data_IF_133495745666
#
_entry.id   IF_133495745666
#
_cell.length_a   1.000
_cell.length_b   1.000
_cell.length_c   1.000
_cell.angle_alpha   90.00
_cell.angle_beta   90.00
_cell.angle_gamma   90.00
#
_symmetry.space_group_name_H-M   'P 1'
#
loop_
_entity.id
_entity.type
_entity.pdbx_description
1 polymer ?
#
# COMPACT_ATOMS: atom_id res chain seq x y z
N UNK A 1 7.42 13.59 -8.02
CA UNK A 1 5.43 12.86 -8.70
C UNK A 1 4.47 12.77 -7.29
N UNK A 2 3.55 12.96 -8.02
CA UNK A 2 2.47 12.59 -6.65
C UNK A 2 2.00 11.52 -7.21
N UNK A 3 1.37 10.37 -5.56
CA UNK A 3 0.98 9.15 -5.54
C UNK A 3 0.03 8.55 -6.67
N UNK A 4 -1.17 9.43 -6.83
CA UNK A 4 -2.12 9.42 -7.49
C UNK A 4 -2.03 9.10 -9.07
N UNK A 5 -1.61 9.85 -10.00
CA UNK A 5 -1.30 9.08 -11.04
C UNK A 5 -0.43 8.04 -11.16
N UNK A 6 0.00 7.69 -10.56
CA UNK A 6 0.86 5.73 -10.62
C UNK A 6 -0.01 4.99 -10.63
N UNK A 7 -0.96 5.30 -8.97
CA UNK A 7 -2.17 4.19 -8.98
C UNK A 7 -2.87 3.95 -10.48
N UNK A 8 -3.53 5.35 -11.06
CA UNK A 8 -4.11 5.27 -11.93
C UNK A 8 -3.36 4.19 -12.89
N UNK A 9 -2.11 4.72 -13.14
CA UNK A 9 -1.30 3.92 -14.11
C UNK A 9 -1.88 2.66 -13.60
N UNK A 10 -1.33 2.07 -12.32
CA UNK A 10 -1.31 0.50 -12.51
C UNK A 10 -2.89 -0.13 -12.50
N UNK A 11 -3.94 0.63 -13.08
CA UNK A 11 -5.60 0.51 -13.15
C UNK A 11 -5.33 0.49 -14.10
N UNK A 12 -5.09 1.50 -15.13
CA UNK A 12 -4.93 1.30 -16.68
C UNK A 12 -4.29 0.26 -17.02
N UNK A 13 -3.10 -0.58 -16.69
CA UNK A 13 -2.19 -1.37 -17.12
C UNK A 13 -3.28 -2.64 -16.63
N UNK A 14 -3.79 -2.85 -15.82
CA UNK A 14 -4.93 -3.82 -15.79
C UNK A 14 -5.91 -3.65 -16.97
N UNK A 15 -6.82 -2.62 -16.47
CA UNK A 15 -7.56 -2.46 -17.60
C UNK A 15 -6.86 -2.94 -19.35
N UNK A 16 -5.84 -2.85 -19.79
CA UNK A 16 -5.23 -2.76 -21.11
C UNK A 16 -4.91 -4.63 -21.17
N UNK A 17 -4.44 -5.18 -20.24
CA UNK A 17 -4.65 -6.64 -19.88
C UNK A 17 -5.33 -6.89 -19.87
N UNK A 18 -6.89 -6.78 -19.61
CA UNK A 18 -8.14 -7.42 -19.55
C UNK A 18 -8.67 -7.01 -20.82
N UNK A 19 -8.49 -6.02 -21.27
CA UNK A 19 -8.73 -5.71 -23.41
C UNK A 19 -7.76 -6.42 -24.00
N UNK A 20 -6.73 -6.88 -23.54
CA UNK A 20 -5.93 -7.70 -24.56
C UNK A 20 -6.79 -9.55 -24.32
N UNK A 21 -6.54 -9.31 -23.23
CA UNK A 21 -6.87 -11.11 -23.23
C UNK A 21 -8.02 -11.39 -23.87
N UNK A 22 -9.27 -10.44 -23.47
CA UNK A 22 -10.48 -10.63 -24.13
C UNK A 22 -10.63 -10.29 -25.70
N UNK A 23 -9.41 -9.33 -26.40
CA UNK A 23 -9.43 -9.03 -27.89
C UNK A 23 -8.71 -10.49 -28.38
N UNK A 24 -8.25 -11.48 -27.46
CA UNK A 24 -7.31 -13.09 -27.73
C UNK A 24 -8.05 -14.25 -27.19
N UNK A 25 -9.41 -13.88 -27.25
CA UNK A 25 -10.24 -14.94 -26.31
C UNK A 25 -10.38 -16.22 -26.92
N UNK A 26 -10.19 -16.57 -27.84
CA UNK A 26 -9.92 -17.30 -28.79
C UNK A 26 -8.41 -18.55 -29.14
N UNK A 27 -7.76 -17.77 -28.45
CA UNK A 27 -5.93 -18.17 -28.61
C UNK A 27 -5.69 -18.67 -27.13
N UNK A 28 -6.71 -18.65 -26.08
CA UNK A 28 -6.60 -18.86 -25.04
C UNK A 28 -7.37 -20.86 -24.99
N UNK A 29 -6.14 -21.14 -24.11
CA UNK A 29 -6.18 -22.95 -24.27
C UNK A 29 -7.85 -23.60 -23.23
N UNK A 30 -8.37 -24.27 -23.33
CA UNK A 30 -9.12 -24.66 -22.58
C UNK A 30 -8.67 -26.31 -22.49
N UNK A 31 -8.50 -26.71 -21.23
CA UNK A 31 -8.23 -25.89 -20.28
C UNK A 31 -7.72 -24.86 -20.22
N UNK A 32 -7.56 -23.65 -19.29
CA UNK A 32 -6.31 -22.81 -18.55
C UNK A 32 -5.65 -22.87 -17.28
N UNK A 33 -4.36 -22.79 -17.90
CA UNK A 33 -3.08 -22.82 -16.94
C UNK A 33 -3.40 -21.86 -15.83
N UNK A 34 -3.36 -22.30 -14.61
CA UNK A 34 -3.63 -21.47 -13.30
C UNK A 34 -3.04 -21.75 -12.47
N UNK A 35 -1.38 -22.19 -12.55
CA UNK A 35 -0.08 -21.85 -11.24
C UNK A 35 1.22 -22.52 -12.37
N UNK A 36 2.06 -22.05 -12.31
CA UNK A 36 3.26 -22.62 -12.28
C UNK A 36 4.00 -23.04 -11.49
N UNK A 37 4.19 -24.28 -11.22
CA UNK A 37 5.33 -25.00 -10.30
C UNK A 37 6.55 -24.66 -10.29
N UNK A 38 7.27 -25.32 -8.98
CA UNK A 38 8.81 -24.74 -8.60
C UNK A 38 9.61 -25.30 -10.34
N UNK A 39 9.43 -26.41 -10.93
CA UNK A 39 10.03 -26.51 -11.98
C UNK A 39 9.87 -26.04 -13.72
N UNK A 40 8.86 -25.14 -13.12
CA UNK A 40 8.71 -23.88 -14.55
C UNK A 40 7.22 -24.64 -14.89
N UNK A 41 7.00 -25.65 -15.04
CA UNK A 41 6.02 -26.29 -15.52
C UNK A 41 4.34 -26.16 -15.06
N UNK A 42 3.19 -26.25 -15.69
CA UNK A 42 2.06 -25.70 -15.57
C UNK A 42 1.49 -27.04 -14.18
N UNK A 43 1.37 -26.95 -13.17
CA UNK A 43 1.03 -27.90 -12.21
C UNK A 43 -0.44 -27.78 -11.86
N UNK A 44 -1.35 -26.75 -12.54
CA UNK A 44 -2.87 -26.47 -12.26
C UNK A 44 -3.28 -25.74 -13.28
N UNK A 45 -4.89 -26.26 -13.59
CA UNK A 45 -5.36 -26.02 -14.36
C UNK A 45 -7.18 -25.81 -14.40
N UNK A 46 -7.73 -25.12 -15.23
CA UNK A 46 -9.05 -25.15 -14.58
C UNK A 46 -9.65 -24.92 -15.77
N UNK A 47 -10.73 -25.12 -16.11
CA UNK A 47 -12.07 -24.73 -16.76
C UNK A 47 -11.95 -23.33 -17.64
N UNK A 48 -12.49 -23.26 -18.73
CA UNK A 48 -12.45 -21.57 -19.69
C UNK A 48 -13.78 -21.08 -18.86
N UNK A 49 -13.12 -20.21 -18.41
CA UNK A 49 -14.39 -19.25 -18.13
C UNK A 49 -13.74 -17.78 -17.65
N UNK A 50 -14.75 -16.98 -17.69
CA UNK A 50 -14.27 -15.36 -17.55
C UNK A 50 -13.26 -14.97 -16.40
N UNK A 51 -14.07 -15.76 -15.51
CA UNK A 51 -13.21 -15.95 -13.99
C UNK A 51 -11.65 -16.22 -13.84
N UNK A 52 -11.71 -17.53 -14.43
CA UNK A 52 -10.17 -18.65 -14.75
C UNK A 52 -9.50 -17.89 -16.10
N UNK A 53 -9.97 -16.82 -16.51
CA UNK A 53 -8.69 -16.34 -17.58
C UNK A 53 -8.39 -14.99 -17.21
N UNK A 54 -9.41 -14.47 -16.29
CA UNK A 54 -8.72 -12.97 -15.94
C UNK A 54 -8.34 -13.11 -14.64
N UNK A 55 -8.25 -13.84 -13.43
CA UNK A 55 -8.49 -14.08 -12.02
C UNK A 55 -6.77 -13.14 -11.84
N UNK A 56 -5.36 -13.46 -12.04
CA UNK A 56 -4.52 -12.88 -12.11
C UNK A 56 -4.73 -11.05 -11.97
N UNK A 57 -5.36 -10.95 -12.97
CA UNK A 57 -5.86 -9.38 -13.09
C UNK A 57 -6.50 -8.78 -12.22
N UNK A 58 -7.72 -9.28 -11.65
CA UNK A 58 -8.80 -8.96 -10.79
C UNK A 58 -8.13 -9.43 -9.38
N UNK A 59 -7.16 -10.35 -9.07
CA UNK A 59 -6.46 -10.18 -7.93
C UNK A 59 -5.49 -8.60 -7.86
N UNK A 60 -4.51 -8.37 -9.13
CA UNK A 60 -3.78 -7.22 -8.97
C UNK A 60 -4.77 -5.99 -8.90
N UNK A 61 -6.38 -6.19 -9.20
CA UNK A 61 -6.65 -4.60 -9.01
C UNK A 61 -7.63 -4.86 -7.35
N UNK A 62 -7.88 -5.28 -7.01
CA UNK A 62 -8.27 -5.52 -5.50
C UNK A 62 -7.02 -5.58 -5.07
N UNK A 63 -5.64 -6.19 -5.33
CA UNK A 63 -4.73 -5.06 -4.24
C UNK A 63 -3.93 -3.90 -4.81
N UNK A 64 -4.33 -3.22 -5.63
CA UNK A 64 -4.25 -2.04 -6.35
C UNK A 64 -5.08 -1.18 -5.42
N UNK A 65 -6.34 -1.42 -5.07
CA UNK A 65 -7.68 -0.61 -4.68
C UNK A 65 -7.15 -0.60 -3.56
N UNK A 66 -7.19 -2.17 -2.75
CA UNK A 66 -6.82 -2.39 -1.52
C UNK A 66 -5.98 -1.50 -0.49
N UNK A 67 -4.81 -1.46 -1.34
CA UNK A 67 -3.43 -0.88 -0.98
C UNK A 67 -4.07 0.92 -0.93
N UNK A 68 -4.20 1.28 -1.60
CA UNK A 68 -4.42 2.45 -1.84
C UNK A 68 -5.92 3.14 -0.77
N UNK A 69 -6.37 2.16 -0.09
CA UNK A 69 -7.88 2.28 0.29
C UNK A 69 -6.63 2.39 2.24
N UNK A 70 -5.70 1.39 2.36
CA UNK A 70 -4.84 1.55 3.49
C UNK A 70 -4.28 2.76 4.28
N UNK A 71 -4.11 3.53 3.11
CA UNK A 71 -3.66 4.67 3.62
C UNK A 71 -4.73 5.77 4.02
N UNK A 72 -4.48 5.92 5.53
CA UNK A 72 -5.13 6.98 6.02
C UNK A 72 -5.50 8.36 5.21
N UNK A 73 -6.70 9.47 5.97
CA UNK A 73 -6.38 10.90 4.64
C UNK A 73 -5.20 11.42 5.66
N UNK A 74 -4.63 12.36 4.58
CA UNK A 74 -3.53 13.32 4.98
C UNK A 74 -4.27 14.23 5.67
N UNK A 75 -5.42 14.75 6.30
CA UNK A 75 -5.96 15.92 7.07
C UNK A 75 -6.01 15.30 8.29
N UNK A 76 -5.85 14.08 8.63
CA UNK A 76 -5.57 13.47 10.01
C UNK A 76 -4.87 14.35 11.19
N UNK A 77 -3.36 14.42 9.79
CA UNK A 77 -2.15 15.44 10.41
C UNK A 77 -2.49 16.50 11.37
N UNK A 78 -3.90 17.29 10.71
CA UNK A 78 -3.95 18.75 10.79
C UNK A 78 -5.59 18.66 11.79
N UNK A 79 -5.83 17.62 12.17
CA UNK A 79 -7.48 17.64 13.31
C UNK A 79 -6.64 17.90 14.77
N UNK A 80 -7.64 18.70 14.77
CA UNK A 80 -7.37 19.27 16.48
C UNK A 80 -6.54 20.79 15.92
N UNK A 81 -5.93 21.09 14.83
CA UNK A 81 -5.23 22.35 14.70
C UNK A 81 -6.07 23.41 15.30
N UNK A 82 -7.71 23.88 15.32
CA UNK A 82 -8.39 25.14 16.03
C UNK A 82 -9.09 24.51 17.36
N UNK A 83 -8.50 23.65 18.01
CA UNK A 83 -9.05 23.44 19.35
C UNK A 83 -7.77 24.20 20.24
N UNK A 84 -8.52 24.81 21.60
CA UNK A 84 -7.83 25.31 22.36
C UNK A 84 -6.73 24.37 22.72
N UNK A 85 -5.59 25.56 23.55
CA UNK A 85 -4.85 24.63 23.99
C UNK A 85 -4.87 24.01 25.78
N UNK A 86 -6.65 24.03 25.86
CA UNK A 86 -6.90 23.13 27.05
C UNK A 86 -6.73 22.45 27.21
N UNK A 87 -6.54 21.22 26.36
CA UNK A 87 -6.01 19.77 26.70
C UNK A 87 -4.90 19.56 27.17
N UNK A 88 -4.80 17.99 27.83
CA UNK A 88 -3.54 17.66 28.05
C UNK A 88 -2.13 17.86 27.45
N UNK A 89 -2.71 17.73 25.78
CA UNK A 89 -1.79 17.83 24.94
C UNK A 89 -2.01 18.41 23.91
N UNK A 90 -1.16 19.81 24.18
CA UNK A 90 -1.39 20.55 23.16
C UNK A 90 -1.38 20.30 21.47
N UNK A 91 -1.65 20.86 20.43
CA UNK A 91 -1.22 20.59 19.09
C UNK A 91 -0.14 20.93 19.15
N UNK A 92 0.56 20.57 17.77
CA UNK A 92 1.97 21.06 17.61
C UNK A 92 2.15 20.86 16.00
N UNK A 93 2.56 21.89 15.77
CA UNK A 93 2.90 22.51 14.12
C UNK A 93 3.77 21.22 13.73
N UNK A 94 4.67 21.19 14.12
CA UNK A 94 6.33 20.17 13.68
C UNK A 94 5.92 19.37 13.69
N UNK A 95 5.49 18.80 15.00
CA UNK A 95 4.32 16.96 14.84
C UNK A 95 3.37 17.19 13.81
N UNK A 96 2.75 17.97 13.11
CA UNK A 96 1.71 17.49 12.52
C UNK A 96 2.85 17.95 10.84
N UNK A 97 3.78 18.64 10.45
CA UNK A 97 4.33 18.71 9.33
C UNK A 97 4.95 17.49 9.21
N UNK A 98 5.53 16.58 10.45
CA UNK A 98 6.01 15.46 9.86
C UNK A 98 5.46 14.58 9.61
N UNK A 99 4.18 14.14 10.22
CA UNK A 99 3.08 13.35 9.73
C UNK A 99 2.88 13.39 8.65
N UNK A 100 2.38 14.72 8.06
CA UNK A 100 1.96 14.89 6.88
C UNK A 100 3.47 14.28 5.47
N UNK A 101 4.64 14.54 5.75
CA UNK A 101 5.91 14.39 5.34
C UNK A 101 6.24 12.76 5.48
N UNK A 102 5.79 12.12 6.12
CA UNK A 102 6.13 10.97 6.65
C UNK A 102 4.59 10.19 5.42
N UNK A 103 2.73 10.34 5.77
CA UNK A 103 2.09 10.07 4.87
C UNK A 103 2.76 10.03 3.31
N UNK A 104 3.07 11.29 3.16
CA UNK A 104 3.17 11.55 1.61
C UNK A 104 4.73 10.55 0.91
N UNK A 105 5.27 10.75 1.85
CA UNK A 105 6.59 9.51 1.63
C UNK A 105 6.30 8.61 1.49
N UNK A 106 5.97 7.56 2.16
CA UNK A 106 5.17 6.41 2.36
C UNK A 106 4.00 6.34 0.93
N UNK A 107 3.02 7.19 1.15
CA UNK A 107 1.64 7.12 0.22
C UNK A 107 2.80 6.82 -1.13
N UNK A 108 3.53 7.96 -1.04
CA UNK A 108 4.25 7.46 -2.40
C UNK A 108 4.79 6.51 -3.10
N UNK A 109 5.82 6.06 -2.30
CA UNK A 109 6.53 4.48 -2.37
C UNK A 109 5.00 3.52 -2.09
N UNK A 110 4.32 3.39 -1.70
CA UNK A 110 3.18 2.20 -1.71
C UNK A 110 2.98 2.36 -3.18
N UNK A 111 2.69 3.59 -3.92
CA UNK A 111 2.32 4.06 -5.38
C UNK A 111 3.16 3.14 -5.95
N UNK A 112 4.13 3.64 -5.84
CA UNK A 112 5.10 2.96 -6.93
C UNK A 112 5.06 1.42 -6.64
N UNK A 113 5.49 0.79 -5.70
CA UNK A 113 5.17 -1.04 -5.74
C UNK A 113 4.47 -1.27 -5.92
N UNK A 114 3.23 -0.52 -6.05
CA UNK A 114 1.97 -1.18 -7.01
C UNK A 114 2.07 -0.97 -8.58
N UNK A 115 2.72 -0.09 -8.85
CA UNK A 115 2.24 0.31 -10.11
C UNK A 115 3.92 -0.86 -10.99
N UNK A 116 4.57 -1.47 -9.93
CA UNK A 116 5.66 -2.65 -10.47
C UNK A 116 5.13 -3.90 -10.21
N UNK A 117 4.16 -3.64 -9.43
CA UNK A 117 3.18 -5.10 -9.10
C UNK A 117 2.13 -5.31 -10.56
N UNK A 118 1.55 -3.89 -10.69
CA UNK A 118 0.80 -4.08 -11.79
C UNK A 118 2.02 -4.40 -13.60
N UNK A 119 3.24 -4.00 -13.10
CA UNK A 119 3.91 -4.68 -14.62
C UNK A 119 3.92 -5.96 -14.50
N UNK A 120 4.21 -6.44 -13.14
CA UNK A 120 4.46 -7.91 -12.98
C UNK A 120 3.25 -8.74 -13.39
N UNK A 121 2.00 -8.35 -12.60
CA UNK A 121 1.23 -9.37 -12.70
C UNK A 121 0.63 -9.13 -14.07
N UNK A 122 0.62 -8.30 -14.69
CA UNK A 122 0.36 -8.46 -16.60
C UNK A 122 1.06 -9.33 -17.41
N UNK A 123 2.64 -9.61 -16.79
CA UNK A 123 3.45 -10.13 -17.55
C UNK A 123 2.83 -12.05 -17.18
N UNK A 124 2.48 -11.64 -15.85
CA UNK A 124 2.26 -13.29 -15.41
C UNK A 124 0.77 -13.66 -15.56
N UNK A 125 0.17 -12.95 -16.00
CA UNK A 125 -1.29 -13.15 -16.62
C UNK A 125 -0.92 -13.70 -18.18
N UNK A 126 -0.43 -12.43 -18.73
CA UNK A 126 0.44 -12.99 -20.34
C UNK A 126 1.04 -14.30 -20.47
N UNK A 127 1.80 -14.91 -19.87
CA UNK A 127 2.72 -15.76 -19.74
C UNK A 127 2.09 -16.95 -19.15
N UNK A 128 0.93 -16.66 -18.47
CA UNK A 128 -0.09 -18.24 -18.49
C UNK A 128 -0.50 -18.14 -19.40
N UNK A 129 -1.64 -17.35 -19.51
CA UNK A 129 -2.91 -17.51 -20.52
C UNK A 129 -2.16 -17.71 -21.97
N UNK A 130 -1.06 -17.24 -22.20
CA UNK A 130 -0.62 -17.71 -23.82
C UNK A 130 0.65 -18.32 -24.12
N UNK A 131 0.27 -19.61 -24.46
CA UNK A 131 1.81 -20.55 -24.56
C UNK A 131 2.40 -20.01 -25.74
N UNK A 132 1.89 -19.20 -27.03
CA UNK A 132 2.91 -18.51 -27.83
C UNK A 132 3.65 -16.96 -27.47
N UNK A 133 3.66 -16.41 -26.06
CA UNK A 133 3.44 -15.41 -25.63
C UNK A 133 5.39 -15.08 -25.83
N UNK A 134 5.81 -14.09 -26.55
CA UNK A 134 7.37 -14.27 -26.55
C UNK A 134 8.13 -13.78 -26.07
N UNK A 135 7.39 -13.99 -24.53
CA UNK A 135 8.09 -13.34 -23.02
C UNK A 135 9.23 -14.73 -22.34
N UNK A 136 10.19 -15.19 -22.72
CA UNK A 136 11.05 -16.24 -21.64
C UNK A 136 10.78 -16.17 -20.35
N UNK A 137 11.05 -17.28 -19.49
CA UNK A 137 11.08 -17.22 -18.17
C UNK A 137 12.17 -16.71 -17.39
N UNK A 138 13.31 -16.68 -18.36
CA UNK A 138 14.47 -15.71 -17.65
C UNK A 138 14.61 -14.05 -17.88
N UNK A 139 13.68 -13.86 -19.16
CA UNK A 139 13.25 -12.30 -18.71
C UNK A 139 12.04 -12.15 -17.80
N UNK A 140 11.16 -13.10 -17.32
CA UNK A 140 10.72 -12.74 -16.21
C UNK A 140 11.38 -12.50 -14.99
N UNK A 141 12.45 -13.61 -14.48
CA UNK A 141 12.78 -13.31 -13.83
C UNK A 141 13.94 -12.90 -13.12
N UNK A 142 13.99 -12.09 -14.32
CA UNK A 142 15.11 -10.61 -14.38
C UNK A 142 14.47 -9.40 -13.86
N UNK A 143 13.06 -9.62 -14.53
CA UNK A 143 12.21 -8.20 -14.27
C UNK A 143 12.03 -8.34 -12.74
N UNK A 144 11.19 -9.62 -12.16
CA UNK A 144 11.33 -10.09 -10.77
C UNK A 144 12.19 -9.50 -9.61
N UNK A 145 13.10 -10.14 -10.62
CA UNK A 145 14.50 -9.74 -9.89
C UNK A 145 14.85 -8.19 -9.05
N UNK A 146 14.54 -7.63 -10.56
CA UNK A 146 14.82 -5.88 -10.36
C UNK A 146 13.98 -5.27 -10.04
N UNK A 147 12.53 -6.14 -9.55
CA UNK A 147 11.34 -5.07 -9.00
C UNK A 147 11.52 -5.45 -7.42
N UNK A 148 12.35 -6.89 -6.99
CA UNK A 148 12.64 -6.66 -5.57
C UNK A 148 13.68 -5.75 -5.60
N UNK A 149 14.96 -5.75 -6.05
CA UNK A 149 15.81 -4.50 -5.46
C UNK A 149 15.36 -3.07 -5.41
N UNK A 150 14.35 -2.68 -6.37
CA UNK A 150 13.56 -2.02 -6.44
C UNK A 150 12.44 -1.53 -5.25
N UNK A 151 12.37 -2.46 -5.03
CA UNK A 151 11.52 -2.18 -3.85
C UNK A 151 12.32 -2.59 -2.36
N UNK A 152 13.31 -2.73 -1.82
CA UNK A 152 14.01 -2.74 -1.51
C UNK A 152 15.00 -1.44 -1.63
N UNK A 153 15.24 -0.93 -2.26
CA UNK A 153 15.81 0.59 -2.58
C UNK A 153 15.01 1.57 -1.91
N UNK A 154 13.65 1.92 -2.84
CA UNK A 154 12.37 2.45 -2.11
C UNK A 154 12.04 2.09 -0.71
N UNK A 155 11.78 1.35 0.24
CA UNK A 155 12.08 1.16 1.36
C UNK A 155 13.43 1.98 2.56
N UNK A 156 14.51 1.64 1.31
CA UNK A 156 15.77 2.22 2.28
C UNK A 156 15.68 3.82 2.28
N UNK A 157 14.93 3.79 0.77
CA UNK A 157 14.94 5.68 0.47
C UNK A 157 14.08 6.31 1.52
N UNK A 158 13.08 5.80 1.98
CA UNK A 158 11.75 6.01 2.73
C UNK A 158 12.36 6.30 3.62
N UNK A 159 13.34 5.07 4.77
CA UNK A 159 13.85 5.07 6.01
C UNK A 159 14.99 5.96 6.41
N UNK A 160 15.64 7.05 5.16
CA UNK A 160 16.58 7.71 5.06
C UNK A 160 16.06 9.07 5.09
N UNK A 161 14.56 9.24 3.94
CA UNK A 161 13.92 10.52 3.59
C UNK A 161 13.59 11.05 5.15
N UNK A 162 12.89 9.99 5.69
CA UNK A 162 12.20 10.03 7.18
C UNK A 162 13.27 10.55 8.12
N UNK A 163 14.13 10.18 7.92
CA UNK A 163 15.51 10.10 9.26
C UNK A 163 15.73 11.74 8.98
N UNK A 164 16.12 12.32 7.92
CA UNK A 164 16.61 13.17 7.73
C UNK A 164 15.45 14.54 7.87
N UNK A 165 14.51 14.18 7.37
CA UNK A 165 13.00 14.70 7.09
C UNK A 165 12.97 14.97 8.92
N UNK A 166 13.40 14.07 9.81
CA UNK A 166 13.01 14.48 11.25
C UNK A 166 13.77 15.04 11.67
N UNK A 167 15.56 14.97 11.17
CA UNK A 167 16.59 15.98 11.88
C UNK A 167 16.60 17.42 11.49
N UNK A 168 15.85 17.68 10.34
CA UNK A 168 15.79 18.68 9.78
C UNK A 168 14.66 19.89 10.39
N UNK A 169 13.91 19.39 10.59
CA UNK A 169 12.37 20.20 11.58
C UNK A 169 12.60 19.84 13.13
N UNK A 170 13.18 21.41 13.48
CA UNK A 170 12.82 21.56 14.72
C UNK A 170 11.82 21.07 15.61
N UNK A 171 12.02 20.91 16.70
CA UNK A 171 10.52 20.92 17.65
C UNK A 171 10.42 21.62 18.49
N UNK A 172 9.00 22.28 17.95
CA UNK A 172 8.34 23.04 18.51
C UNK A 172 8.17 22.70 20.38
N UNK A 173 7.55 23.51 20.93
CA UNK A 173 7.65 23.27 22.55
C UNK A 173 6.71 22.76 22.87
N UNK A 174 5.59 22.81 21.66
CA UNK A 174 4.32 22.15 21.85
C UNK A 174 4.45 20.25 21.74
N UNK A 175 5.40 19.82 20.61
CA UNK A 175 6.23 19.00 20.04
C UNK A 175 6.89 17.84 21.50
N UNK A 176 7.93 19.06 21.93
CA UNK A 176 8.62 18.60 23.38
C UNK A 176 7.72 18.16 24.27
N UNK A 177 6.88 19.06 24.81
CA UNK A 177 5.93 18.52 25.62
C UNK A 177 5.13 16.98 25.51
N UNK A 178 4.95 16.92 24.45
CA UNK A 178 4.22 15.95 24.18
C UNK A 178 5.25 14.91 23.53
N UNK A 179 6.21 15.26 23.37
CA UNK A 179 7.27 13.89 23.23
C UNK A 179 7.81 13.41 25.08
N UNK A 180 7.62 14.22 25.49
CA UNK A 180 7.95 13.51 27.28
C UNK A 180 6.55 13.21 27.75
N UNK A 181 5.14 13.97 27.26
CA UNK A 181 4.22 13.43 28.03
C UNK A 181 3.76 11.56 27.16
N UNK A 182 4.47 11.88 26.39
CA UNK A 182 3.87 10.60 25.17
C UNK A 182 4.91 9.22 25.51
N UNK A 183 6.02 9.74 25.86
CA UNK A 183 7.25 8.82 25.62
C UNK A 183 7.36 7.52 25.46
N UNK A 184 6.76 7.08 26.27
CA UNK A 184 6.45 5.73 26.28
C UNK A 184 5.11 4.95 26.25
N UNK A 185 4.34 5.51 25.49
CA UNK A 185 2.77 4.94 25.54
C UNK A 185 2.59 4.55 24.32
N UNK A 186 3.56 4.66 23.07
CA UNK A 186 3.16 4.89 21.93
C UNK A 186 4.21 3.41 21.39
N UNK A 187 3.64 2.26 20.88
CA UNK A 187 4.22 1.49 19.73
C UNK A 187 3.82 0.94 19.04
N UNK A 188 3.75 -0.70 18.43
CA UNK A 188 2.99 -1.12 17.67
C UNK A 188 2.50 -0.17 16.66
N UNK A 189 2.20 0.96 16.17
CA UNK A 189 1.55 2.03 15.49
C UNK A 189 0.50 2.74 16.60
N UNK A 190 0.29 2.71 17.62
CA UNK A 190 -1.03 2.92 17.85
C UNK A 190 -0.62 3.67 19.47
N UNK A 191 -1.27 4.61 20.09
CA UNK A 191 -1.25 4.96 21.17
C UNK A 191 -2.52 5.30 21.81
N UNK A 192 -3.06 5.77 23.00
CA UNK A 192 -4.36 6.33 23.66
C UNK A 192 -4.22 7.48 24.56
N UNK A 193 -4.78 8.18 23.93
CA UNK A 193 -4.69 9.88 25.03
C UNK A 193 -6.11 10.59 24.81
N UNK A 194 -7.13 10.13 25.25
CA UNK A 194 -8.08 10.75 25.21
C UNK A 194 -8.50 12.57 25.38
N UNK A 195 -7.92 12.75 26.21
CA UNK A 195 -7.49 14.49 25.65
C UNK A 195 -6.25 14.97 24.77
N UNK A 196 -5.59 14.37 23.91
CA UNK A 196 -4.98 14.68 22.96
C UNK A 196 -5.45 15.39 21.52
N UNK A 197 -5.38 16.61 20.92
CA UNK A 197 -6.16 17.34 20.42
C UNK A 197 -5.74 16.85 18.75
N UNK A 198 -4.33 15.98 19.21
CA UNK A 198 -3.99 15.31 17.79
C UNK A 198 -4.50 13.66 17.47
N UNK A 199 -4.96 13.37 16.42
CA UNK A 199 -5.42 12.29 16.17
C UNK A 199 -4.13 11.31 15.52
N UNK A 200 -3.37 11.43 15.49
CA UNK A 200 -2.14 11.08 15.09
C UNK A 200 -0.67 11.89 15.20
N UNK A 201 0.09 11.31 15.79
CA UNK A 201 1.77 11.63 16.35
C UNK A 201 2.56 10.83 15.36
N UNK A 202 3.87 10.98 15.16
CA UNK A 202 5.10 10.91 14.82
C UNK A 202 6.19 10.97 15.95
N UNK A 203 6.91 9.97 16.31
CA UNK A 203 7.55 10.18 17.62
C UNK A 203 8.82 9.70 17.39
N UNK A 204 10.16 10.91 17.94
CA UNK A 204 11.54 10.62 18.09
C UNK A 204 12.18 9.31 17.61
N UNK A 205 11.38 8.31 18.72
CA UNK A 205 12.24 6.89 18.94
C UNK A 205 11.95 6.18 17.48
N UNK A 206 10.94 6.52 16.72
CA UNK A 206 10.36 5.81 15.70
C UNK A 206 10.08 6.83 14.42
N UNK A 207 10.78 7.71 13.94
CA UNK A 207 10.74 9.12 12.92
C UNK A 207 9.75 8.19 11.61
N UNK A 208 9.95 6.56 11.41
CA UNK A 208 9.38 6.50 9.98
C UNK A 208 7.90 5.17 10.46
N UNK A 209 7.66 5.57 11.78
CA UNK A 209 6.17 5.19 12.32
C UNK A 209 5.05 6.00 12.22
N UNK A 210 3.86 5.94 11.86
CA UNK A 210 2.58 6.48 12.67
C UNK A 210 2.22 6.01 13.28
N UNK A 211 1.92 6.91 14.64
CA UNK A 211 1.20 6.36 15.79
C UNK A 211 -0.04 7.28 15.59
N UNK A 212 -1.10 5.92 15.98
CA UNK A 212 -2.64 6.56 15.88
C UNK A 212 -3.15 6.73 17.17
N UNK A 213 -3.78 7.82 17.82
CA UNK A 213 -5.03 7.89 18.40
C UNK A 213 -6.19 7.05 19.02
N UNK A 214 -5.96 5.77 19.75
CA UNK A 214 -7.35 5.02 19.57
C UNK A 214 -8.42 5.48 20.48
N UNK A 215 -7.98 6.95 21.36
CA UNK A 215 -9.06 7.64 21.84
C UNK A 215 -9.48 8.36 21.00
N UNK A 216 -8.91 8.93 20.24
CA UNK A 216 -9.21 10.26 19.48
C UNK A 216 -10.53 9.39 18.52
N UNK A 217 -11.98 9.83 18.13
CA UNK A 217 -12.83 9.64 16.95
C UNK A 217 -12.16 9.47 15.29
N UNK A 218 -11.30 10.19 15.23
CA UNK A 218 -10.63 10.17 13.79
C UNK A 218 -10.02 9.23 13.85
N UNK A 219 -8.91 9.16 14.97
CA UNK A 219 -7.89 8.03 14.83
C UNK A 219 -8.74 6.61 14.94
N UNK A 220 -9.78 6.59 15.62
CA UNK A 220 -10.64 5.43 15.65
C UNK A 220 -11.12 5.02 14.18
N UNK A 221 -11.85 5.95 13.25
CA UNK A 221 -12.01 6.32 12.16
C UNK A 221 -10.96 5.54 11.01
N UNK A 222 -9.57 6.07 11.63
CA UNK A 222 -8.59 5.59 10.46
C UNK A 222 -8.02 4.08 10.21
N UNK A 223 -8.25 3.65 12.00
CA UNK A 223 -7.73 2.11 11.99
C UNK A 223 -9.13 1.46 11.84
N UNK A 224 -10.27 1.74 11.71
CA UNK A 224 -11.29 1.10 11.23
C UNK A 224 -11.35 0.51 9.49
N UNK A 225 -11.03 2.17 8.90
CA UNK A 225 -10.74 2.23 7.40
C UNK A 225 -9.15 1.26 6.98
N UNK A 226 -8.30 1.33 7.87
CA UNK A 226 -6.97 0.38 7.41
C UNK A 226 -7.66 -1.38 7.38
N UNK A 227 -8.30 -1.55 8.70
CA UNK A 227 -8.88 -3.06 8.87
C UNK A 227 -9.79 -3.01 7.99
N UNK A 228 -10.66 -2.69 7.42
CA UNK A 228 -11.76 -3.07 6.57
C UNK A 228 -10.71 -2.98 5.07
N UNK A 229 -9.86 -1.96 4.99
CA UNK A 229 -9.10 -1.79 3.53
C UNK A 229 -8.33 -3.57 3.48
N UNK A 230 -7.61 -3.67 4.49
CA UNK A 230 -6.56 -4.94 4.52
C UNK A 230 -8.14 -6.12 4.29
N UNK A 231 -8.83 -6.26 5.29
CA UNK A 231 -9.78 -7.18 4.99
C UNK A 231 -10.84 -7.56 3.82
N UNK A 232 -11.26 -6.72 3.15
CA UNK A 232 -11.58 -7.04 2.19
C UNK A 232 -10.78 -6.99 1.15
N UNK A 233 -9.63 -6.53 0.98
CA UNK A 233 -8.68 -7.37 0.21
C UNK A 233 -8.16 -8.67 -0.02
N UNK A 234 -7.88 -8.94 1.64
CA UNK A 234 -7.72 -10.86 1.33
C UNK A 234 -8.93 -11.65 1.03
N UNK A 235 -10.23 -10.88 1.78
CA UNK A 235 -11.50 -11.70 1.04
C UNK A 235 -11.61 -11.62 -0.25
N UNK A 236 -11.34 -10.34 -0.70
CA UNK A 236 -11.37 -10.26 -2.51
C UNK A 236 -10.36 -11.21 -3.52
N UNK A 237 -9.21 -11.68 -2.98
CA UNK A 237 -8.38 -12.31 -3.37
C UNK A 237 -8.60 -13.71 -3.29
N UNK A 238 -9.32 -14.05 -1.47
CA UNK A 238 -9.85 -15.66 -1.58
C UNK A 238 -10.72 -16.32 -2.20
N UNK A 239 -11.42 -15.16 -2.10
CA UNK A 239 -13.05 -15.39 -3.21
C UNK A 239 -12.45 -15.25 -4.67
N UNK A 240 -12.13 -14.82 -5.36
CA UNK A 240 -10.90 -14.88 -6.88
C UNK A 240 -10.62 -16.33 -6.73
N UNK A 241 -9.96 -16.74 -6.16
CA UNK A 241 -8.96 -17.76 -5.87
C UNK A 241 -9.36 -19.14 -5.88
N UNK A 242 -11.11 -18.75 -5.11
CA UNK A 242 -11.77 -20.04 -4.97
C UNK A 242 -12.65 -20.54 -6.35
N UNK A 243 -13.12 -19.59 -6.60
CA UNK A 243 -13.95 -19.16 -7.55
C UNK A 243 -13.66 -19.55 -9.17
N UNK A 244 -12.21 -18.76 -9.02
CA UNK A 244 -11.42 -19.22 -10.52
C UNK A 244 -10.80 -20.93 -10.76
#
# INVERSE_FOLDING_TARGET
MRAKPLYTAAVIIYLAVLAYVFLRWDAIPDPVPMHIGPAGEIDSWAPKTWLSVTAVTLIGLVITVGVAATLPSISLARIGHDQPAGGELPFSETASQRVERLHETTNLMLAQIVLGTAVLLAVVQIMLIFPDAPISTWSFLILFGAFMVFTLVLTWRLHRTTKESFARIEPDQEERIRIERLGMKAGMGVYSAPKDTMAVAVLPGEPSKLQINTSHPAGKRALTQIALSLGGMMIGILVISILA
#
